data_IF_954288998212
#
_entry.id   IF_954288998212
#
_cell.length_a   1.000
_cell.length_b   1.000
_cell.length_c   1.000
_cell.angle_alpha   90.00
_cell.angle_beta   90.00
_cell.angle_gamma   90.00
#
_symmetry.space_group_name_H-M   'P 1'
#
loop_
_entity.id
_entity.type
_entity.pdbx_description
1 polymer ?
#
# COMPACT_ATOMS: atom_id res chain seq x y z
N UNK A 1 -4.72 -9.32 7.74
CA UNK A 1 -5.97 -9.47 7.81
C UNK A 1 -6.66 -9.19 5.92
N UNK A 2 -6.20 -7.83 5.84
CA UNK A 2 -6.52 -7.29 4.27
C UNK A 2 -6.13 -8.25 3.43
N UNK A 3 -5.05 -8.79 3.42
CA UNK A 3 -4.20 -9.87 2.18
C UNK A 3 -5.22 -10.72 1.73
N UNK A 4 -5.20 -11.41 3.10
CA UNK A 4 -6.80 -12.82 3.35
C UNK A 4 -7.72 -12.40 2.50
N UNK A 5 -8.41 -11.29 2.91
CA UNK A 5 -9.29 -10.65 2.15
C UNK A 5 -9.92 -10.31 0.76
N UNK A 6 -8.46 -9.67 0.30
CA UNK A 6 -8.72 -9.50 -1.43
C UNK A 6 -8.17 -10.79 -1.59
N UNK A 7 -7.22 -12.10 -1.03
CA UNK A 7 -7.09 -12.88 -1.89
C UNK A 7 -8.67 -14.16 -2.43
N UNK A 8 -9.41 -13.59 -1.20
CA UNK A 8 -10.34 -14.49 -0.91
C UNK A 8 -11.60 -13.72 -2.02
N UNK A 9 -11.96 -12.70 -2.11
CA UNK A 9 -12.64 -11.67 -3.12
C UNK A 9 -12.07 -11.31 -4.41
N UNK A 10 -10.90 -11.68 -4.90
CA UNK A 10 -10.04 -11.14 -5.57
C UNK A 10 -10.54 -11.94 -7.37
N UNK A 11 -11.74 -12.81 -6.32
CA UNK A 11 -12.32 -13.34 -7.77
C UNK A 11 -13.14 -12.35 -8.87
N UNK A 12 -12.06 -12.63 -10.09
CA UNK A 12 -12.89 -11.63 -11.52
C UNK A 12 -14.15 -10.92 -11.42
N UNK A 13 -14.62 -9.87 -10.51
CA UNK A 13 -15.48 -8.91 -10.94
C UNK A 13 -15.49 -8.04 -9.42
N UNK A 14 -15.14 -7.87 -8.66
CA UNK A 14 -14.92 -7.17 -7.34
C UNK A 14 -13.98 -5.99 -7.54
N UNK A 15 -14.44 -4.83 -7.03
CA UNK A 15 -13.64 -3.68 -6.87
C UNK A 15 -13.48 -3.19 -5.70
N UNK A 16 -12.41 -2.81 -5.15
CA UNK A 16 -12.32 -2.21 -3.75
C UNK A 16 -11.81 -1.08 -3.37
N UNK A 17 -12.14 -0.25 -2.73
CA UNK A 17 -11.69 0.98 -1.96
C UNK A 17 -11.59 1.05 -1.30
N UNK A 18 -9.86 0.98 -0.84
CA UNK A 18 -9.15 0.89 0.64
C UNK A 18 -8.73 2.51 0.68
N UNK A 19 -9.09 2.68 2.35
CA UNK A 19 -8.75 4.24 2.37
C UNK A 19 -7.93 3.58 4.18
N UNK A 20 -6.25 4.57 3.87
CA UNK A 20 -5.61 4.07 4.73
C UNK A 20 -5.48 5.40 5.80
N UNK A 21 -6.00 4.83 7.03
CA UNK A 21 -5.94 5.77 8.24
C UNK A 21 -4.74 5.78 8.95
N UNK A 22 -4.07 7.10 9.07
CA UNK A 22 -3.34 6.79 10.08
C UNK A 22 -3.91 7.67 11.29
N UNK A 23 -3.50 6.63 12.34
CA UNK A 23 -4.32 6.90 13.37
C UNK A 23 -3.05 7.99 14.36
N UNK A 24 -3.46 9.25 14.66
CA UNK A 24 -2.77 9.91 15.73
C UNK A 24 -1.94 10.32 16.43
N UNK A 25 -2.60 8.80 16.81
CA UNK A 25 -1.90 8.30 18.52
C UNK A 25 -0.53 7.34 18.27
N UNK A 26 -0.61 6.73 17.02
CA UNK A 26 0.25 5.96 16.89
C UNK A 26 1.93 6.53 15.71
N UNK A 27 1.62 8.15 15.33
CA UNK A 27 2.17 9.18 14.84
C UNK A 27 3.42 9.39 15.47
N UNK A 28 4.36 9.17 15.28
CA UNK A 28 5.91 9.02 15.68
C UNK A 28 7.13 9.89 14.82
N UNK A 29 8.51 10.78 15.55
CA UNK A 29 9.04 11.14 14.28
C UNK A 29 10.07 9.75 13.67
N UNK A 30 10.11 10.03 12.34
CA UNK A 30 11.01 8.83 12.22
C UNK A 30 12.58 9.23 11.09
N UNK A 31 13.84 8.88 11.47
CA UNK A 31 14.33 9.53 10.30
C UNK A 31 14.54 8.86 9.12
N UNK A 32 14.59 9.28 8.11
CA UNK A 32 14.96 9.02 6.57
C UNK A 32 16.35 8.30 5.99
N UNK A 33 16.63 7.24 6.71
CA UNK A 33 18.03 6.30 6.43
C UNK A 33 17.87 5.96 4.90
N UNK A 34 18.59 6.47 3.88
CA UNK A 34 18.35 6.23 2.13
C UNK A 34 19.33 5.08 1.81
N UNK A 35 20.14 4.79 3.04
CA UNK A 35 21.28 3.67 2.97
C UNK A 35 20.19 2.15 3.44
N UNK A 36 19.50 2.43 4.07
CA UNK A 36 17.99 0.97 4.56
C UNK A 36 17.61 0.11 3.12
N UNK A 37 17.91 -1.09 2.89
CA UNK A 37 18.10 -1.86 2.21
C UNK A 37 16.74 -2.85 2.86
N UNK A 38 17.06 -2.48 3.98
CA UNK A 38 15.85 -3.88 4.51
C UNK A 38 14.82 -3.66 4.35
N UNK A 39 13.61 -4.40 4.17
CA UNK A 39 11.68 -4.22 3.86
C UNK A 39 11.37 -3.21 4.89
N UNK A 40 12.14 -3.04 6.04
CA UNK A 40 11.14 -1.83 6.59
C UNK A 40 11.77 -0.68 7.12
N UNK A 41 12.59 -0.67 5.75
CA UNK A 41 13.15 1.38 5.83
C UNK A 41 12.32 1.95 5.45
N UNK A 42 12.33 3.71 6.13
CA UNK A 42 11.54 4.22 5.80
C UNK A 42 12.02 5.05 4.82
N UNK A 43 10.42 5.16 4.04
CA UNK A 43 10.45 5.50 2.91
C UNK A 43 9.13 6.75 2.28
N UNK A 44 9.82 8.04 2.70
CA UNK A 44 8.89 9.29 2.17
C UNK A 44 7.50 8.74 1.37
N UNK A 45 6.68 8.96 1.85
CA UNK A 45 5.16 9.01 1.03
C UNK A 45 4.96 7.18 0.40
N UNK A 46 5.17 6.63 1.38
CA UNK A 46 5.52 4.79 1.47
C UNK A 46 5.23 4.32 2.64
N UNK A 47 5.94 4.64 3.85
CA UNK A 47 6.10 4.23 5.37
C UNK A 47 5.91 5.02 6.01
N UNK A 48 6.34 6.58 6.02
CA UNK A 48 6.52 7.84 6.19
C UNK A 48 5.66 8.82 5.48
N UNK A 49 5.63 10.27 6.21
CA UNK A 49 4.82 11.52 5.75
C UNK A 49 5.38 12.43 6.26
N UNK A 50 5.21 13.48 5.06
CA UNK A 50 5.83 14.49 5.96
C UNK A 50 4.65 15.27 6.64
N UNK A 51 4.76 16.03 7.29
CA UNK A 51 3.89 17.05 8.36
C UNK A 51 4.20 18.48 8.68
N UNK A 52 3.23 19.43 8.25
CA UNK A 52 3.76 20.98 8.10
C UNK A 52 3.40 21.68 9.71
N UNK A 53 2.78 21.13 10.27
CA UNK A 53 2.22 21.50 11.69
C UNK A 53 1.59 20.63 12.61
N UNK A 54 1.21 21.27 14.02
CA UNK A 54 0.27 19.90 14.58
C UNK A 54 -0.70 19.02 13.74
N UNK A 55 -1.11 18.16 13.98
CA UNK A 55 -1.95 17.47 13.67
C UNK A 55 -2.85 16.85 14.53
N UNK A 56 -3.94 17.12 14.86
CA UNK A 56 -4.82 16.84 16.02
C UNK A 56 -5.45 15.79 16.21
N UNK A 57 -5.37 15.19 14.66
CA UNK A 57 -6.54 14.07 14.42
C UNK A 57 -5.86 12.82 13.11
N UNK A 58 -6.81 11.80 13.21
CA UNK A 58 -6.40 10.84 12.55
C UNK A 58 -6.39 11.15 10.79
N UNK A 59 -5.05 10.57 10.04
CA UNK A 59 -5.18 11.46 8.65
C UNK A 59 -5.88 10.00 8.08
N UNK A 60 -6.95 10.35 7.12
CA UNK A 60 -7.27 9.46 5.55
C UNK A 60 -7.04 10.25 4.28
N UNK A 61 -6.16 10.37 4.06
CA UNK A 61 -5.62 11.29 2.79
C UNK A 61 -5.53 10.31 1.41
N UNK A 62 -4.90 9.00 2.03
CA UNK A 62 -4.85 7.86 0.92
C UNK A 62 -5.57 7.00 0.60
N UNK A 63 -6.39 6.92 -0.66
CA UNK A 63 -7.14 5.89 -1.16
C UNK A 63 -6.36 5.02 -2.25
N UNK A 64 -6.52 4.00 -2.42
CA UNK A 64 -6.51 3.25 -3.62
C UNK A 64 -8.07 2.25 -3.90
N UNK A 65 -7.70 2.50 -5.18
CA UNK A 65 -8.93 1.89 -6.26
C UNK A 65 -8.32 0.35 -6.33
N UNK A 66 -8.82 -0.65 -6.00
CA UNK A 66 -8.35 -2.04 -6.51
C UNK A 66 -9.50 -2.75 -7.32
N UNK A 67 -8.64 -2.85 -8.75
CA UNK A 67 -9.76 -3.08 -9.88
C UNK A 67 -9.07 -4.41 -10.52
N UNK A 68 -9.95 -5.64 -10.67
CA UNK A 68 -9.49 -6.63 -11.87
C UNK A 68 -8.96 -6.34 -12.82
N UNK A 69 -7.61 -6.71 -12.80
CA UNK A 69 -6.90 -6.48 -14.07
C UNK A 69 -7.48 -7.33 -15.07
N UNK A 70 -7.62 -7.15 -16.23
CA UNK A 70 -7.94 -7.74 -17.16
C UNK A 70 -7.07 -9.02 -17.46
N UNK A 71 -7.65 -10.55 -17.92
CA UNK A 71 -7.04 -11.25 -18.41
C UNK A 71 -5.22 -11.13 -18.72
N UNK A 72 -4.51 -11.22 -18.34
CA UNK A 72 -3.05 -11.28 -18.96
C UNK A 72 -3.30 -12.24 -20.13
N UNK A 73 -2.24 -11.51 -21.65
CA UNK A 73 -2.59 -12.25 -22.60
C UNK A 73 -1.71 -13.75 -22.22
N UNK A 74 -2.18 -14.73 -23.13
CA UNK A 74 -1.50 -16.07 -23.13
C UNK A 74 -0.09 -15.85 -23.59
N UNK A 75 1.11 -16.21 -22.34
CA UNK A 75 2.39 -16.13 -22.45
C UNK A 75 2.91 -16.96 -23.98
N UNK A 76 3.24 -15.88 -24.91
CA UNK A 76 3.66 -16.44 -26.01
C UNK A 76 4.74 -16.80 -26.04
N UNK A 77 5.39 -17.94 -25.69
CA UNK A 77 6.89 -18.62 -25.95
C UNK A 77 7.29 -19.87 -25.27
N UNK A 78 8.12 -20.49 -25.54
CA UNK A 78 8.72 -21.54 -25.39
C UNK A 78 9.11 -21.57 -24.06
N UNK A 79 8.73 -22.70 -23.16
CA UNK A 79 9.57 -22.91 -21.59
C UNK A 79 10.95 -22.66 -21.89
N UNK A 80 11.30 -22.28 -20.39
CA UNK A 80 12.61 -22.52 -20.39
C UNK A 80 13.53 -23.74 -19.92
N UNK A 81 14.41 -24.05 -20.36
CA UNK A 81 14.89 -25.77 -20.37
C UNK A 81 15.20 -25.96 -18.57
#
# INVERSE_FOLDING_TARGET
ALARMLALFGLAGIEFEVELVLRAAEIGPCLLDSLATAPAAVRLGRTSFLVTGPVAGDRADMRYLVRPLPALAPRRGPAPP
#
